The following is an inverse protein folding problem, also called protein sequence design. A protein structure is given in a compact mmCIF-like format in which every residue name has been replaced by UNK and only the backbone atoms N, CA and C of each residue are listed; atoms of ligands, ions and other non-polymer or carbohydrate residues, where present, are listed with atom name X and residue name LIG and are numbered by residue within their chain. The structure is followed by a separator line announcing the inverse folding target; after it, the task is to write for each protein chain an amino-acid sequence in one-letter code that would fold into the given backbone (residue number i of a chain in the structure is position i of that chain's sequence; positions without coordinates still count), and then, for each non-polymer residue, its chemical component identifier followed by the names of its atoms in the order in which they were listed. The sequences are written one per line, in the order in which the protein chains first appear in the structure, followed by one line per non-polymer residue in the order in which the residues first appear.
data_IF_094927269372
#
_entry.id   IF_094927269372
#
_cell.length_a   1.000
_cell.length_b   1.000
_cell.length_c   1.000
_cell.angle_alpha   90.00
_cell.angle_beta   90.00
_cell.angle_gamma   90.00
#
_symmetry.space_group_name_H-M   'P 1'
#
loop_
_entity.id
_entity.type
_entity.pdbx_description
1 polymer ?
#
# COMPACT_ATOMS: atom_id res chain seq x y z
N UNK A 1 10.59 31.35 -2.34
CA UNK A 1 10.04 30.34 -3.58
C UNK A 1 11.16 29.90 -3.73
N UNK A 2 11.48 28.81 -3.50
CA UNK A 2 12.49 28.05 -3.70
C UNK A 2 11.98 26.63 -4.31
N UNK A 3 11.39 26.64 -5.80
CA UNK A 3 10.78 25.26 -6.41
C UNK A 3 11.74 24.26 -6.33
N UNK A 4 10.79 23.64 -5.79
CA UNK A 4 11.80 22.10 -5.84
C UNK A 4 12.28 21.59 -7.41
N UNK A 5 13.59 21.91 -6.97
CA UNK A 5 14.14 21.29 -8.46
C UNK A 5 14.15 19.73 -8.50
N UNK A 6 13.55 19.55 -8.86
CA UNK A 6 13.54 17.79 -9.54
C UNK A 6 14.86 17.64 -10.43
N UNK A 7 15.50 16.99 -9.60
CA UNK A 7 16.84 17.24 -10.57
C UNK A 7 16.43 16.14 -11.54
N UNK A 8 16.18 16.11 -12.95
CA UNK A 8 15.87 15.60 -14.17
C UNK A 8 16.10 14.25 -14.32
N UNK A 9 14.97 13.29 -13.75
CA UNK A 9 15.05 12.21 -14.37
C UNK A 9 13.86 12.25 -15.67
N UNK A 10 14.26 12.07 -16.60
CA UNK A 10 13.08 11.57 -17.72
C UNK A 10 11.34 11.49 -17.34
N UNK A 11 10.46 12.72 -17.48
CA UNK A 11 9.07 11.84 -17.53
C UNK A 11 8.64 11.29 -18.33
N UNK A 12 8.64 10.01 -17.20
CA UNK A 12 8.28 8.70 -18.09
C UNK A 12 7.03 8.61 -19.09
N UNK A 13 6.95 8.34 -19.83
CA UNK A 13 5.72 8.40 -21.03
C UNK A 13 4.64 7.35 -20.02
N UNK A 14 3.49 8.35 -19.70
CA UNK A 14 2.51 7.43 -19.25
C UNK A 14 2.86 8.23 -17.04
N UNK A 15 3.38 9.12 -16.88
CA UNK A 15 3.83 9.49 -15.41
C UNK A 15 2.61 10.54 -15.13
N UNK A 16 2.21 10.77 -14.62
CA UNK A 16 1.37 11.74 -14.28
C UNK A 16 1.84 12.44 -12.52
N UNK A 17 1.98 13.43 -12.25
CA UNK A 17 2.74 14.79 -11.53
C UNK A 17 1.52 15.14 -10.53
N UNK A 18 1.04 15.10 -9.39
CA UNK A 18 0.47 15.61 -8.76
C UNK A 18 1.81 16.67 -7.60
N UNK A 19 1.23 17.98 -7.32
CA UNK A 19 2.58 18.32 -6.49
C UNK A 19 1.64 19.92 -5.86
N UNK A 20 2.22 19.91 -4.83
CA UNK A 20 1.75 21.41 -3.97
C UNK A 20 2.93 21.92 -3.29
N UNK A 21 3.11 22.67 -1.96
CA UNK A 21 3.86 23.53 -1.41
C UNK A 21 4.61 22.48 -0.25
N UNK A 22 3.94 20.78 0.05
CA UNK A 22 3.99 20.05 0.85
C UNK A 22 4.31 19.09 0.11
N UNK A 23 4.21 18.39 -0.49
CA UNK A 23 3.90 16.64 -1.09
C UNK A 23 4.36 17.01 -2.61
N UNK A 24 5.10 16.29 -3.07
CA UNK A 24 5.69 16.27 -4.62
C UNK A 24 5.03 14.44 -4.88
N UNK A 25 4.19 13.79 -5.86
CA UNK A 25 3.16 12.84 -5.99
C UNK A 25 4.05 12.53 -7.72
N UNK A 26 4.62 11.04 -7.69
CA UNK A 26 4.85 10.32 -9.33
C UNK A 26 3.86 9.71 -9.14
N UNK A 27 3.17 9.22 -10.35
CA UNK A 27 2.07 7.73 -10.49
C UNK A 27 2.42 7.62 -12.06
N UNK A 28 2.84 6.11 -12.32
CA UNK A 28 2.71 5.42 -13.74
C UNK A 28 1.62 4.86 -13.84
N UNK A 29 1.17 5.66 -14.72
CA UNK A 29 -0.59 4.91 -14.90
C UNK A 29 -0.02 3.63 -15.89
N UNK A 30 0.90 3.80 -16.24
CA UNK A 30 0.85 2.29 -17.01
C UNK A 30 1.71 1.19 -16.64
N UNK A 31 2.33 1.04 -15.17
CA UNK A 31 2.31 0.60 -14.37
C UNK A 31 2.10 0.17 -12.87
N UNK A 32 0.66 -0.29 -13.04
CA UNK A 32 -0.02 -0.80 -11.93
C UNK A 32 -1.04 0.96 -11.60
N UNK A 33 -0.80 1.66 -12.13
CA UNK A 33 -1.33 3.11 -11.28
C UNK A 33 -0.17 3.55 -10.45
N UNK A 34 0.74 2.85 -10.43
CA UNK A 34 1.70 2.33 -9.20
C UNK A 34 2.24 3.86 -8.66
N UNK A 35 2.01 4.48 -7.32
CA UNK A 35 3.14 5.49 -7.04
C UNK A 35 4.25 5.58 -6.57
N UNK A 36 4.97 5.66 -7.68
CA UNK A 36 6.37 5.95 -7.62
C UNK A 36 7.74 6.69 -6.54
N UNK A 37 6.72 7.66 -6.27
CA UNK A 37 7.53 9.02 -5.53
C UNK A 37 6.48 9.34 -4.44
N UNK A 38 6.45 9.61 -3.55
CA UNK A 38 5.61 10.51 -2.39
C UNK A 38 6.54 11.47 -1.50
N UNK A 39 6.86 12.68 -2.01
CA UNK A 39 8.47 13.51 -1.71
C UNK A 39 7.59 14.63 -0.71
N UNK A 40 8.17 14.61 0.64
CA UNK A 40 7.58 15.41 1.58
C UNK A 40 8.67 16.56 0.55
N UNK A 41 8.35 17.71 0.55
CA UNK A 41 8.91 18.88 -0.07
C UNK A 41 9.67 19.91 0.75
N UNK A 42 9.29 19.40 1.98
CA UNK A 42 10.04 20.47 3.63
C UNK A 42 11.36 19.24 3.81
N UNK A 43 10.80 18.40 3.87
CA UNK A 43 12.69 17.55 4.10
C UNK A 43 13.44 17.21 3.57
N UNK A 44 12.36 16.78 2.07
CA UNK A 44 13.40 16.10 1.00
C UNK A 44 13.33 14.97 0.45
N UNK A 45 12.63 14.23 1.69
CA UNK A 45 12.72 12.75 1.77
C UNK A 45 11.38 12.15 1.32
N UNK A 46 11.67 11.19 0.42
CA UNK A 46 11.12 10.54 -0.94
C UNK A 46 10.79 9.01 0.31
N UNK A 47 9.28 9.02 0.41
CA UNK A 47 9.25 7.57 1.39
C UNK A 47 8.92 6.51 0.61
N UNK A 48 8.82 6.41 -0.93
CA UNK A 48 8.77 5.15 -1.32
C UNK A 48 9.68 4.44 -1.52
N UNK A 49 9.57 3.11 -0.96
CA UNK A 49 10.90 2.28 -1.81
C UNK A 49 11.13 2.42 -3.61
N UNK A 50 12.03 2.70 -4.02
CA UNK A 50 12.54 3.21 -5.25
C UNK A 50 13.14 1.60 -6.09
N UNK A 51 13.12 2.01 -7.11
CA UNK A 51 13.75 1.04 -8.46
C UNK A 51 13.50 1.03 -9.54
N UNK A 52 13.11 -0.03 -10.58
CA UNK A 52 13.24 -0.28 -12.20
C UNK A 52 11.83 -0.46 -12.21
N UNK A 53 11.13 -0.22 -13.29
CA UNK A 53 9.74 -0.91 -13.68
C UNK A 53 9.95 -2.77 -14.07
N UNK A 54 8.89 -2.97 -13.16
CA UNK A 54 9.03 -4.93 -13.56
C UNK A 54 8.21 -4.68 -15.14
N UNK A 55 9.13 -5.46 -16.00
CA UNK A 55 8.13 -5.81 -17.34
C UNK A 55 7.20 -6.84 -17.20
N UNK A 56 7.53 -7.76 -16.28
CA UNK A 56 5.94 -8.75 -16.34
C UNK A 56 4.89 -8.39 -15.54
N UNK A 57 3.92 -8.21 -16.27
CA UNK A 57 2.60 -7.89 -16.28
C UNK A 57 1.18 -9.29 -16.18
N UNK A 58 1.89 -9.87 -16.62
CA UNK A 58 0.87 -11.50 -17.03
C UNK A 58 0.33 -12.66 -15.70
N UNK A 59 -0.30 -13.23 -16.61
CA UNK A 59 -0.61 -13.72 -15.28
C UNK A 59 -0.04 -14.81 -14.54
N UNK A 60 1.39 -15.07 -15.28
CA UNK A 60 2.53 -15.44 -14.38
C UNK A 60 3.43 -14.85 -13.57
N UNK A 61 2.93 -13.32 -13.67
CA UNK A 61 3.79 -12.40 -12.87
C UNK A 61 3.93 -12.48 -11.51
N UNK A 62 5.10 -12.87 -10.47
CA UNK A 62 4.96 -12.95 -9.01
C UNK A 62 5.65 -11.08 -9.05
N UNK A 63 5.30 -11.53 -7.33
CA UNK A 63 5.62 -9.79 -7.05
C UNK A 63 6.90 -9.99 -6.05
N UNK A 64 7.77 -10.08 -6.13
CA UNK A 64 9.13 -10.08 -5.65
C UNK A 64 10.29 -9.13 -6.61
N UNK A 65 11.34 -8.92 -5.47
CA UNK A 65 12.13 -8.28 -5.88
C UNK A 65 12.22 -6.45 -6.42
N UNK A 66 12.60 -6.98 -7.75
CA UNK A 66 12.10 -5.25 -8.10
C UNK A 66 10.67 -5.26 -8.15
N UNK A 67 9.45 -6.34 -8.02
CA UNK A 67 8.66 -5.26 -7.98
C UNK A 67 7.57 -5.10 -6.62
N UNK A 68 8.32 -4.99 -5.34
CA UNK A 68 8.50 -5.01 -4.07
C UNK A 68 9.01 -3.29 -3.65
N UNK A 69 7.91 -2.40 -4.22
CA UNK A 69 8.48 -0.90 -4.10
C UNK A 69 7.38 -0.02 -5.14
N UNK A 70 7.46 1.50 -4.61
CA UNK A 70 6.44 2.14 -5.03
C UNK A 70 4.81 1.84 -3.77
N UNK A 71 3.87 2.26 -4.09
CA UNK A 71 2.22 1.65 -3.66
C UNK A 71 1.30 1.58 -4.69
N UNK A 72 1.58 -0.31 -5.14
CA UNK A 72 0.51 -0.92 -5.39
C UNK A 72 -0.87 -0.94 -4.97
N UNK A 73 -1.96 -1.67 -5.10
CA UNK A 73 -3.36 -2.24 -4.69
C UNK A 73 -2.89 -3.33 -5.09
N UNK A 74 -3.64 -4.44 -4.09
CA UNK A 74 -3.79 -5.94 -4.03
C UNK A 74 -5.70 -6.21 -4.19
N UNK A 75 -6.19 -6.87 -5.62
CA UNK A 75 -7.18 -6.97 -5.54
C UNK A 75 -7.37 -8.14 -6.88
N UNK A 76 -7.91 -9.58 -6.44
CA UNK A 76 -8.79 -9.60 -5.22
C UNK A 76 -8.71 -10.49 -4.68
N UNK A 77 -6.53 -10.27 -4.47
CA UNK A 77 -6.31 -11.26 -3.40
C UNK A 77 -4.43 -10.55 -3.58
N UNK A 78 -4.29 -11.20 -2.19
CA UNK A 78 -2.60 -10.54 -1.85
C UNK A 78 -1.82 -11.67 -2.36
N UNK A 79 -1.55 -13.51 -1.89
CA UNK A 79 -0.91 -14.04 -2.39
C UNK A 79 -1.30 -14.76 -3.70
N UNK A 80 -0.90 -16.08 -4.19
CA UNK A 80 -1.95 -16.48 -5.69
C UNK A 80 -2.43 -17.42 -4.74
N UNK A 81 -3.90 -17.70 -5.33
CA UNK A 81 -4.62 -18.67 -4.66
C UNK A 81 -5.62 -19.38 -6.01
N UNK A 82 -6.37 -20.30 -5.76
CA UNK A 82 -7.57 -20.45 -6.84
C UNK A 82 -8.72 -20.46 -6.42
N UNK A 83 -9.63 -19.62 -7.20
CA UNK A 83 -11.08 -19.37 -6.88
C UNK A 83 -11.99 -19.57 -8.13
N UNK A 84 -13.35 -20.35 -8.09
CA UNK A 84 -13.82 -20.85 -8.92
C UNK A 84 -14.52 -19.29 -9.46
N UNK A 85 -15.65 -18.41 -8.36
CA UNK A 85 -15.98 -17.24 -8.87
C UNK A 85 -14.81 -16.03 -10.06
N UNK A 86 -13.90 -16.87 -9.97
CA UNK A 86 -13.05 -16.15 -10.46
C UNK A 86 -11.83 -16.75 -11.94
N UNK A 87 -12.94 -17.61 -12.46
CA UNK A 87 -12.38 -18.89 -13.56
C UNK A 87 -11.09 -19.15 -12.94
N UNK A 88 -10.98 -20.05 -11.85
CA UNK A 88 -9.65 -20.77 -11.16
C UNK A 88 -8.69 -20.15 -10.62
N UNK A 89 -7.02 -19.96 -11.66
CA UNK A 89 -5.89 -19.10 -10.47
C UNK A 89 -6.40 -17.86 -10.70
N UNK A 90 -6.38 -17.05 -9.49
CA UNK A 90 -5.69 -15.96 -9.08
C UNK A 90 -3.99 -15.71 -8.73
N UNK A 91 -3.36 -14.76 -10.08
CA UNK A 91 -1.64 -14.31 -9.49
C UNK A 91 -1.48 -13.53 -8.43
N UNK A 92 -0.47 -13.18 -8.65
CA UNK A 92 -0.13 -12.89 -7.16
C UNK A 92 -0.12 -11.32 -7.35
N UNK A 93 -0.65 -10.96 -5.83
CA UNK A 93 -1.23 -9.81 -6.13
C UNK A 93 -2.56 -9.27 -6.73
N UNK A 94 -3.06 -9.88 -6.98
CA UNK A 94 -4.29 -10.11 -8.45
C UNK A 94 -4.22 -9.02 -9.56
N UNK A 95 -4.91 -8.78 -9.92
CA UNK A 95 -5.08 -8.03 -11.21
C UNK A 95 -4.53 -6.62 -11.90
N UNK A 96 -4.82 -5.82 -10.67
CA UNK A 96 -4.44 -4.85 -10.79
C UNK A 96 -3.06 -4.24 -10.80
N UNK A 97 -2.06 -4.84 -10.08
CA UNK A 97 -1.13 -4.01 -10.22
C UNK A 97 0.01 -4.63 -11.37
N UNK A 98 1.34 -3.72 -12.00
CA UNK A 98 1.52 -4.04 -13.27
C UNK A 98 0.89 -3.48 -14.79
N UNK A 99 -0.24 -3.63 -14.77
CA UNK A 99 -0.64 -3.67 -15.46
C UNK A 99 -1.50 -2.19 -16.30
N UNK A 100 -1.55 -1.68 -17.04
CA UNK A 100 -1.66 -0.44 -17.71
C UNK A 100 -3.05 0.13 -16.79
N UNK A 101 -3.60 1.65 -16.53
CA UNK A 101 -5.06 1.97 -16.05
C UNK A 101 -4.86 3.23 -17.20
N UNK A 102 -5.94 3.55 -16.94
CA UNK A 102 -6.43 5.04 -17.81
C UNK A 102 -6.92 6.42 -16.54
N UNK A 103 -6.55 7.24 -17.50
CA UNK A 103 -6.68 8.58 -16.79
C UNK A 103 -8.05 9.11 -17.27
N UNK A 104 -9.13 8.99 -15.82
CA UNK A 104 -10.33 9.60 -15.90
C UNK A 104 -10.29 11.21 -16.03
N UNK A 105 -9.54 11.93 -15.21
CA UNK A 105 -9.61 12.90 -13.99
C UNK A 105 -8.58 13.56 -13.72
N UNK A 106 -8.03 14.91 -14.10
CA UNK A 106 -6.31 15.20 -13.89
C UNK A 106 -6.87 16.64 -13.54
N UNK A 107 -5.51 17.04 -12.56
CA UNK A 107 -5.34 18.41 -12.09
C UNK A 107 -4.32 18.58 -12.01
N UNK A 108 -3.86 20.11 -11.20
CA UNK A 108 -2.48 19.79 -10.76
C UNK A 108 -2.41 19.12 -8.87
N UNK A 109 -3.60 18.96 -8.63
CA UNK A 109 -3.16 18.24 -6.85
C UNK A 109 -4.21 16.65 -7.31
N UNK A 110 -4.71 16.76 -7.97
CA UNK A 110 -5.66 14.92 -7.95
C UNK A 110 -5.49 14.64 -9.24
N UNK A 111 -5.49 13.28 -9.25
CA UNK A 111 -6.14 12.81 -10.23
C UNK A 111 -6.94 11.42 -10.31
N UNK A 112 -7.67 10.79 -11.07
CA UNK A 112 -8.65 9.77 -11.28
C UNK A 112 -8.35 8.61 -12.28
N UNK A 113 -8.03 7.40 -11.91
CA UNK A 113 -7.70 6.63 -12.42
C UNK A 113 -8.09 5.51 -12.70
N UNK A 114 -8.61 4.30 -13.79
CA UNK A 114 -9.62 3.28 -13.72
C UNK A 114 -8.59 1.88 -13.91
N UNK A 115 -8.93 0.87 -14.16
CA UNK A 115 -8.63 -0.39 -14.43
C UNK A 115 -10.58 -0.89 -14.82
N UNK A 116 -10.35 -1.48 -15.75
CA UNK A 116 -12.05 -2.63 -15.96
C UNK A 116 -10.89 -4.16 -16.73
N UNK A 117 -11.21 -4.92 -15.83
CA UNK A 117 -10.85 -6.35 -16.58
C UNK A 117 -12.26 -7.33 -15.88
N UNK A 118 -13.06 -8.32 -16.59
CA UNK A 118 -13.39 -9.89 -15.92
C UNK A 118 -14.95 -8.93 -15.43
N UNK A 119 -15.06 -8.05 -16.07
CA UNK A 119 -16.48 -7.34 -15.47
C UNK A 119 -16.52 -6.29 -14.15
N UNK A 120 -15.17 -6.70 -13.71
CA UNK A 120 -14.82 -5.36 -12.71
C UNK A 120 -14.40 -4.26 -12.94
N UNK A 121 -14.97 -3.16 -12.82
CA UNK A 121 -14.25 -1.58 -12.74
C UNK A 121 -13.61 -1.13 -11.15
N UNK A 122 -12.60 -1.18 -11.34
CA UNK A 122 -12.09 -0.70 -9.87
C UNK A 122 -11.28 0.78 -10.33
N UNK A 123 -11.55 1.85 -9.26
CA UNK A 123 -11.09 3.28 -9.49
C UNK A 123 -10.21 3.48 -8.37
N UNK A 124 -9.33 4.88 -8.50
CA UNK A 124 -8.85 4.96 -7.34
C UNK A 124 -8.65 7.01 -7.75
N UNK A 125 -8.89 7.67 -6.96
CA UNK A 125 -8.71 8.94 -7.28
C UNK A 125 -7.45 9.29 -6.01
N UNK A 126 -6.61 10.19 -6.24
CA UNK A 126 -5.58 10.84 -5.66
C UNK A 126 -5.79 12.53 -5.29
N UNK A 127 -5.81 12.71 -4.36
CA UNK A 127 -5.81 14.29 -4.03
C UNK A 127 -5.12 14.99 -3.31
N UNK A 128 -4.35 15.70 -3.57
CA UNK A 128 -3.73 16.94 -2.56
C UNK A 128 -4.60 18.01 -1.76
N UNK A 129 -4.53 17.90 -0.47
CA UNK A 129 -4.58 19.40 0.29
C UNK A 129 -4.06 19.36 1.53
N UNK A 130 -2.79 20.36 1.33
CA UNK A 130 -1.78 20.79 1.96
C UNK A 130 -0.56 19.29 2.42
N UNK A 131 -0.67 19.23 3.99
CA UNK A 131 0.07 17.90 3.78
C UNK A 131 -0.55 16.45 3.54
N UNK A 132 -1.60 16.68 3.18
CA UNK A 132 -2.39 15.30 3.34
C UNK A 132 -2.81 15.15 1.86
N UNK A 133 -2.63 14.02 1.61
CA UNK A 133 -2.81 12.99 0.61
C UNK A 133 -4.29 11.89 0.38
N UNK A 134 -5.50 12.18 -0.01
CA UNK A 134 -6.31 11.26 -0.02
C UNK A 134 -6.60 10.29 -1.08
N UNK A 135 -6.57 9.52 -0.70
CA UNK A 135 -6.58 7.99 -1.41
C UNK A 135 -8.13 7.30 -1.96
N UNK A 136 -8.99 7.92 -2.49
CA UNK A 136 -10.53 7.64 -2.69
C UNK A 136 -10.14 6.71 -3.35
N UNK A 137 -10.99 5.02 -2.87
CA UNK A 137 -11.20 3.89 -4.18
C UNK A 137 -13.22 3.15 -4.15
N UNK A 138 -12.80 3.08 -5.39
CA UNK A 138 -14.07 2.38 -5.71
C UNK A 138 -13.89 0.84 -6.50
N UNK A 139 -14.89 -0.20 -6.27
CA UNK A 139 -14.74 -1.12 -6.99
C UNK A 139 -15.92 -1.16 -7.31
N UNK A 140 -16.52 -1.18 -8.54
CA UNK A 140 -18.50 -1.93 -8.95
C UNK A 140 -17.78 -3.09 -9.90
N UNK A 141 -18.94 -3.97 -9.58
CA UNK A 141 -19.32 -5.10 -10.59
C UNK A 141 -20.06 -5.10 -11.82
N UNK A 142 -20.03 -5.52 -13.20
CA UNK A 142 -20.59 -5.39 -14.15
C UNK A 142 -20.90 -7.15 -14.60
N UNK A 143 -20.75 -7.92 -13.28
CA UNK A 143 -20.61 -9.49 -13.46
C UNK A 143 -22.32 -9.61 -13.13
N UNK A 144 -22.45 -10.74 -13.88
CA UNK A 144 -24.02 -11.11 -13.46
C UNK A 144 -24.44 -12.03 -11.98
N UNK A 145 -22.83 -12.64 -11.82
CA UNK A 145 -22.78 -13.16 -10.51
C UNK A 145 -21.70 -12.19 -8.99
N UNK A 146 -22.31 -12.73 -7.78
CA UNK A 146 -21.72 -12.26 -7.03
C UNK A 146 -20.23 -12.96 -6.78
N UNK A 147 -19.01 -11.75 -6.62
CA UNK A 147 -18.13 -12.17 -6.40
C UNK A 147 -17.15 -12.01 -5.29
N UNK A 148 -16.40 -13.09 -4.25
CA UNK A 148 -15.91 -12.65 -3.32
C UNK A 148 -14.51 -12.03 -3.56
N UNK A 149 -13.95 -10.95 -2.44
CA UNK A 149 -12.72 -10.28 -2.97
C UNK A 149 -12.33 -9.93 -1.18
N UNK A 150 -10.77 -9.74 -1.84
CA UNK A 150 -9.90 -9.36 -0.90
C UNK A 150 -9.33 -7.87 -1.15
N UNK A 151 -9.54 -6.59 -0.55
CA UNK A 151 -8.65 -5.93 -1.41
C UNK A 151 -7.23 -5.35 -0.08
N UNK A 152 -5.87 -4.98 -0.56
CA UNK A 152 -5.22 -4.22 0.44
C UNK A 152 -4.57 -3.12 -0.15
N UNK A 153 -4.15 -2.37 0.43
CA UNK A 153 -3.08 -1.30 -0.28
C UNK A 153 -2.07 -1.80 0.31
N UNK A 154 -0.64 -1.93 -0.98
CA UNK A 154 0.49 -2.19 -0.78
C UNK A 154 1.12 -1.34 -1.33
N UNK A 155 1.92 -0.37 -0.04
CA UNK A 155 2.79 0.63 0.59
C UNK A 155 3.63 0.48 0.97
N UNK A 156 4.99 0.37 -0.26
CA UNK A 156 5.87 -0.59 0.02
C UNK A 156 6.87 1.06 0.59
N UNK A 157 7.47 1.60 2.09
CA UNK A 157 8.19 2.49 2.33
C UNK A 157 9.38 2.16 2.31
N UNK A 158 10.00 3.49 1.98
CA UNK A 158 11.93 3.59 1.66
C UNK A 158 12.30 4.16 3.53
N UNK A 159 12.18 2.99 4.33
CA UNK A 159 12.34 2.89 5.68
C UNK A 159 14.11 3.39 6.38
N UNK A 160 14.13 3.82 7.59
CA UNK A 160 15.85 3.82 8.13
C UNK A 160 15.69 3.05 9.94
N UNK A 161 16.79 2.74 9.57
CA UNK A 161 16.94 2.32 11.43
C UNK A 161 16.30 3.54 12.47
N UNK A 162 16.15 4.69 12.17
CA UNK A 162 16.28 6.30 12.82
C UNK A 162 14.36 6.04 12.86
N UNK A 163 14.14 5.78 12.15
CA UNK A 163 12.77 5.63 12.01
C UNK A 163 12.37 4.72 13.37
N UNK A 164 10.95 5.01 13.66
CA UNK A 164 9.77 4.30 14.31
C UNK A 164 8.51 3.97 13.81
N UNK A 165 7.88 2.79 13.94
CA UNK A 165 6.75 2.67 13.76
C UNK A 165 5.59 3.04 15.13
N UNK A 166 4.32 3.24 14.76
CA UNK A 166 3.52 3.68 15.70
C UNK A 166 1.85 3.18 15.06
N UNK A 167 1.26 2.52 15.96
CA UNK A 167 -0.53 2.00 16.00
C UNK A 167 -0.95 2.47 16.67
N UNK A 168 -2.41 2.93 16.40
CA UNK A 168 -3.06 3.14 17.08
C UNK A 168 -5.06 2.58 16.62
N UNK A 169 -5.47 2.21 17.36
CA UNK A 169 -6.65 1.16 17.30
C UNK A 169 -5.97 -0.47 17.10
N UNK A 170 -5.27 -0.87 16.64
CA UNK A 170 -4.61 -2.26 17.03
C UNK A 170 -3.66 -2.37 18.00
N UNK A 171 -4.14 -3.12 18.89
CA UNK A 171 -3.87 -3.59 20.50
C UNK A 171 -3.38 -5.32 20.31
N UNK A 172 -4.16 -5.79 19.57
CA UNK A 172 -3.82 -7.10 19.88
C UNK A 172 -3.11 -7.53 18.04
N UNK A 173 -2.26 -8.41 17.81
CA UNK A 173 -1.58 -8.21 16.53
C UNK A 173 -1.64 -10.14 16.15
N UNK A 174 -1.41 -10.36 15.31
CA UNK A 174 -1.36 -12.38 15.05
C UNK A 174 0.14 -11.86 13.46
N UNK A 175 1.21 -12.75 14.19
CA UNK A 175 2.13 -13.51 13.15
C UNK A 175 2.58 -14.83 12.92
N UNK A 176 2.42 -15.23 11.88
CA UNK A 176 2.37 -16.78 11.86
C UNK A 176 1.38 -17.93 12.49
N UNK A 177 0.50 -16.92 12.55
CA UNK A 177 -0.68 -17.85 13.85
C UNK A 177 -0.33 -17.78 15.46
N UNK A 178 0.79 -16.56 15.78
CA UNK A 178 0.95 -16.21 17.25
C UNK A 178 0.38 -14.69 17.81
N UNK A 179 -0.33 -14.93 18.65
CA UNK A 179 -0.53 -13.30 18.76
C UNK A 179 0.17 -12.65 20.01
N UNK A 180 0.10 -11.44 19.52
CA UNK A 180 0.90 -10.61 20.27
C UNK A 180 0.36 -9.15 20.55
N UNK A 181 0.59 -8.50 21.77
CA UNK A 181 0.30 -7.10 21.93
C UNK A 181 1.36 -6.31 21.29
N UNK A 182 0.97 -5.12 20.18
CA UNK A 182 1.85 -4.60 19.88
C UNK A 182 2.55 -3.46 20.72
N UNK A 183 3.50 -3.09 20.52
CA UNK A 183 4.47 -3.42 19.62
C UNK A 183 5.46 -4.36 20.49
N UNK A 184 5.12 -5.37 21.36
CA UNK A 184 5.62 -6.21 21.89
C UNK A 184 5.95 -7.48 21.37
N UNK A 185 6.42 -8.07 20.62
CA UNK A 185 6.85 -9.63 20.00
C UNK A 185 7.33 -9.95 20.58
N UNK A 186 7.08 -11.53 20.62
CA UNK A 186 8.52 -12.63 20.92
C UNK A 186 9.80 -12.39 20.86
N UNK A 187 9.85 -11.81 19.41
CA UNK A 187 11.20 -11.97 18.71
C UNK A 187 12.33 -10.81 19.02
N UNK A 188 11.37 -9.54 18.88
CA UNK A 188 11.56 -7.80 19.26
C UNK A 188 10.65 -7.04 19.62
N UNK A 189 11.17 -5.61 19.73
CA UNK A 189 10.37 -4.88 20.21
C UNK A 189 10.10 -4.12 18.28
N UNK A 190 8.55 -4.41 17.54
CA UNK A 190 8.11 -4.80 16.42
C UNK A 190 8.42 -2.63 16.11
N UNK A 191 8.38 -1.20 16.74
CA UNK A 191 8.24 -0.36 16.40
C UNK A 191 9.58 0.22 16.27
N UNK A 192 10.28 -0.62 16.33
CA UNK A 192 11.72 -0.68 16.05
C UNK A 192 12.12 -1.10 14.62
N UNK A 193 12.42 0.11 13.78
CA UNK A 193 13.17 -0.10 12.23
C UNK A 193 14.35 -1.01 12.48
N UNK A 194 14.56 -2.30 11.97
CA UNK A 194 16.00 -3.14 12.22
C UNK A 194 17.28 -2.32 11.35
N UNK A 195 18.35 -2.94 11.39
CA UNK A 195 19.00 -3.00 10.94
C UNK A 195 18.57 -3.82 9.03
N UNK A 196 19.57 -3.08 7.96
CA UNK A 196 19.39 -3.39 6.97
C UNK A 196 19.80 -4.90 6.94
N UNK A 197 20.84 -5.21 7.11
CA UNK A 197 21.65 -6.87 7.23
C UNK A 197 21.16 -7.60 8.31
N UNK A 198 19.95 -7.13 9.01
CA UNK A 198 19.44 -8.46 9.72
C UNK A 198 18.90 -9.67 9.17
N UNK A 199 18.70 -9.75 8.47
CA UNK A 199 18.06 -10.81 8.13
C UNK A 199 16.47 -11.13 8.43
N UNK A 200 15.81 -10.09 8.86
CA UNK A 200 14.49 -9.82 9.36
C UNK A 200 13.63 -10.28 8.61
N UNK A 201 12.34 -10.86 8.76
CA UNK A 201 11.20 -10.88 7.87
C UNK A 201 10.06 -10.93 8.97
N UNK A 202 9.10 -10.03 9.20
CA UNK A 202 7.82 -10.46 9.63
C UNK A 202 6.45 -9.70 9.20
N UNK A 203 4.99 -10.68 9.03
CA UNK A 203 4.11 -10.49 7.88
C UNK A 203 3.18 -10.78 9.71
N UNK A 204 2.59 -9.58 9.55
CA UNK A 204 1.19 -9.38 11.12
C UNK A 204 -0.14 -8.46 10.42
N UNK A 205 -0.93 -9.23 10.97
CA UNK A 205 -1.99 -8.66 11.00
C UNK A 205 -3.05 -8.32 12.18
N UNK A 206 -3.30 -7.27 12.30
CA UNK A 206 -4.22 -6.82 13.17
C UNK A 206 -5.98 -6.04 13.01
N UNK A 207 -6.78 -6.66 13.59
CA UNK A 207 -7.91 -5.96 13.50
C UNK A 207 -8.58 -4.61 13.60
N UNK A 208 -9.26 -3.90 13.19
CA UNK A 208 -9.54 -2.50 13.30
C UNK A 208 -11.08 -2.22 13.52
N UNK A 209 -11.38 -1.93 14.46
CA UNK A 209 -12.90 -1.70 14.33
C UNK A 209 -13.61 -0.76 14.68
N UNK A 210 -13.17 0.12 15.11
CA UNK A 210 -13.45 1.65 14.71
C UNK A 210 -12.12 2.29 13.99
N UNK A 211 -11.66 3.88 14.09
CA UNK A 211 -10.62 4.41 13.03
C UNK A 211 -9.72 3.84 14.05
N UNK A 212 -9.22 3.89 13.08
CA UNK A 212 -7.07 3.90 13.35
C UNK A 212 -5.89 4.34 12.56
N UNK A 213 -5.06 4.28 12.84
CA UNK A 213 -3.59 5.36 12.49
C UNK A 213 -2.50 4.39 12.49
N UNK A 214 -2.13 4.43 11.26
CA UNK A 214 -0.64 3.65 11.37
C UNK A 214 0.49 4.29 10.77
N UNK A 215 1.59 4.72 11.35
CA UNK A 215 2.81 5.59 11.21
C UNK A 215 3.82 5.07 11.46
N UNK A 216 4.72 5.34 9.99
CA UNK A 216 6.40 5.38 10.79
C UNK A 216 6.71 7.25 10.24
N UNK A 217 7.43 7.12 11.52
CA UNK A 217 7.81 8.72 12.13
C UNK A 217 9.70 8.49 12.66
N UNK A 218 10.34 9.83 12.17
CA UNK A 218 11.91 9.62 12.63
C UNK A 218 12.05 11.34 12.08
N UNK A 219 13.84 11.22 12.43
CA UNK A 219 14.68 12.63 11.71
C UNK A 219 13.95 13.13 10.95
N UNK A 220 13.36 12.87 9.75
CA UNK A 220 13.47 13.23 8.79
C UNK A 220 11.65 13.47 8.12
N UNK A 221 11.24 13.61 9.27
CA UNK A 221 9.60 13.45 9.11
C UNK A 221 8.99 12.70 9.61
N UNK A 222 7.49 12.53 9.21
CA UNK A 222 6.59 10.68 9.52
C UNK A 222 5.85 11.21 8.25
N UNK A 223 5.31 9.33 7.98
CA UNK A 223 4.19 9.13 7.01
C UNK A 223 2.90 8.60 7.79
N UNK A 224 1.57 9.27 8.02
CA UNK A 224 0.73 8.71 8.97
C UNK A 224 -0.27 8.30 7.99
N UNK A 225 -0.81 7.04 8.44
CA UNK A 225 -2.28 6.56 7.31
C UNK A 225 -3.28 6.66 8.40
N UNK A 226 -4.73 7.00 8.16
CA UNK A 226 -5.68 7.42 8.54
C UNK A 226 -6.87 6.65 7.78
N UNK A 227 -7.63 5.91 8.44
CA UNK A 227 -8.68 5.29 7.91
C UNK A 227 -9.60 4.74 8.57
N UNK A 228 -10.92 4.34 7.90
CA UNK A 228 -12.14 3.97 9.02
C UNK A 228 -12.15 2.17 8.69
N UNK A 229 -12.46 1.98 10.47
CA UNK A 229 -12.39 0.28 10.54
C UNK A 229 -13.72 -0.31 9.67
N UNK A 230 -14.99 0.85 9.75
CA UNK A 230 -15.79 0.15 9.06
C UNK A 230 -15.76 0.32 7.65
N UNK A 231 -14.46 0.75 6.99
CA UNK A 231 -14.40 0.85 5.58
C UNK A 231 -13.44 -0.15 5.21
N UNK A 232 -12.35 -0.36 6.09
CA UNK A 232 -11.57 -1.42 6.44
C UNK A 232 -10.73 -2.24 7.65
N UNK A 233 -11.36 -3.50 7.60
CA UNK A 233 -11.53 -3.46 8.85
C UNK A 233 -10.08 -4.88 9.36
N UNK A 234 -8.91 -4.26 8.65
CA UNK A 234 -7.68 -4.99 9.31
C UNK A 234 -6.40 -4.06 9.12
N UNK A 235 -5.66 -4.31 9.28
CA UNK A 235 -4.05 -3.77 8.74
C UNK A 235 -3.21 -4.97 8.84
N UNK A 236 -2.61 -5.13 7.99
CA UNK A 236 -1.37 -5.58 7.43
C UNK A 236 -0.29 -4.97 7.84
N UNK A 237 0.99 -5.67 8.16
CA UNK A 237 2.11 -5.30 8.64
C UNK A 237 3.08 -5.92 8.10
N UNK A 238 3.40 -5.56 7.07
CA UNK A 238 5.15 -5.95 6.45
C UNK A 238 6.74 -5.34 7.05
N UNK A 239 7.41 -6.41 7.41
CA UNK A 239 8.37 -5.63 8.31
C UNK A 239 9.88 -6.64 7.30
N UNK A 240 10.35 -5.86 6.48
CA UNK A 240 11.74 -6.76 6.10
C UNK A 240 12.79 -5.89 6.56
N UNK A 241 13.53 -6.08 7.27
CA UNK A 241 14.96 -5.74 7.49
C UNK A 241 16.27 -6.91 6.81
N UNK A 242 16.16 -7.22 5.84
CA UNK A 242 17.47 -7.78 5.01
C UNK A 242 16.96 -8.92 4.93
N UNK A 243 15.95 -9.81 5.32
CA UNK A 243 15.30 -11.35 5.06
C UNK A 243 14.45 -11.70 3.57
N UNK A 244 14.08 -10.41 2.60
CA UNK A 244 13.03 -11.18 1.64
C UNK A 244 13.60 -9.77 0.73
N UNK A 245 13.64 -10.44 -0.57
CA UNK A 245 13.70 -12.15 -1.35
C UNK A 245 15.58 -11.95 -1.03
N UNK A 246 15.87 -13.36 -0.93
CA UNK A 246 17.24 -14.23 0.20
C UNK A 246 17.99 -13.38 -1.33
N UNK A 247 17.66 -13.84 -2.69
CA UNK A 247 18.77 -13.07 -3.98
C UNK A 247 18.97 -11.64 -3.51
N UNK A 248 18.11 -10.81 -3.41
CA UNK A 248 18.22 -9.56 -3.23
C UNK A 248 17.95 -8.66 -2.23
N UNK A 249 18.19 -8.72 -1.17
CA UNK A 249 17.55 -8.36 0.29
C UNK A 249 17.29 -7.06 0.16
N UNK A 250 15.63 -6.39 0.98
CA UNK A 250 15.37 -5.13 0.67
C UNK A 250 15.29 -4.83 2.44
N UNK A 251 15.38 -3.51 2.34
CA UNK A 251 14.66 -2.36 3.54
C UNK A 251 13.82 -2.04 3.48
N UNK A 252 12.52 -2.25 3.84
CA UNK A 252 11.43 -2.07 3.55
C UNK A 252 10.32 -2.46 4.84
N UNK A 253 9.13 -0.85 4.72
CA UNK A 253 8.44 -1.55 5.90
C UNK A 253 6.94 -1.45 4.93
N UNK A 254 5.93 -2.09 5.06
CA UNK A 254 4.57 -1.82 4.44
C UNK A 254 3.47 -1.46 5.38
N UNK A 255 2.54 -0.85 5.73
CA UNK A 255 1.13 0.00 6.06
C UNK A 255 0.46 -0.17 5.16
N UNK A 256 -0.56 -1.65 5.50
CA UNK A 256 -1.63 -2.04 4.72
C UNK A 256 -2.97 -1.97 5.29
N UNK A 257 -3.55 -0.83 5.28
CA UNK A 257 -5.05 -0.56 5.21
C UNK A 257 -5.55 -1.78 4.53
N UNK A 258 -6.62 -2.76 4.93
CA UNK A 258 -6.80 -4.31 4.08
C UNK A 258 -8.77 -3.96 4.59
N UNK A 259 -8.73 -4.90 3.69
CA UNK A 259 -9.91 -5.55 4.07
C UNK A 259 -10.67 -7.10 4.71
N UNK A 260 -9.19 -7.56 4.89
CA UNK A 260 -9.01 -8.72 5.81
C UNK A 260 -7.84 -8.58 6.73
N UNK A 261 -7.50 -9.80 7.52
CA UNK A 261 -6.69 -10.41 8.07
C UNK A 261 -5.80 -11.74 7.69
N UNK A 262 -5.61 -11.63 6.24
CA UNK A 262 -5.75 -12.86 5.61
C UNK A 262 -4.59 -12.61 4.39
N UNK A 263 -3.76 -13.60 4.13
CA UNK A 263 -2.88 -13.61 2.89
C UNK A 263 -3.46 -13.92 1.64
N UNK A 264 -4.80 -14.48 1.49
CA UNK A 264 -5.04 -14.78 0.44
C UNK A 264 -7.19 -14.45 0.57
N UNK A 265 -7.01 -14.65 -0.73
CA UNK A 265 -9.09 -14.51 -0.64
C UNK A 265 -9.29 -15.43 -0.58
N UNK A 266 -8.68 -16.84 -0.30
CA UNK A 266 -9.45 -17.94 0.30
C UNK A 266 -9.12 -18.07 1.59
N UNK A 267 -7.90 -17.42 2.55
CA UNK A 267 -8.10 -17.35 3.75
C UNK A 267 -9.01 -16.71 4.24
N UNK A 268 -9.22 -15.33 3.54
CA UNK A 268 -10.15 -14.59 3.96
C UNK A 268 -11.44 -14.88 4.41
N UNK A 269 -11.97 -15.78 2.63
CA UNK A 269 -13.22 -16.76 3.07
C UNK A 269 -13.44 -17.94 4.60
N UNK A 270 -12.29 -18.30 4.80
CA UNK A 270 -12.38 -19.30 5.58
C UNK A 270 -12.56 -18.68 6.94
N UNK A 271 -12.08 -17.35 7.13
CA UNK A 271 -12.15 -16.66 8.38
C UNK A 271 -13.28 -15.21 8.30
N UNK A 272 -14.28 -15.86 6.91
CA UNK A 272 -15.34 -14.84 6.91
C UNK A 272 -15.18 -13.36 6.82
N UNK A 273 -13.79 -13.03 6.61
CA UNK A 273 -13.39 -11.85 6.48
C UNK A 273 -13.87 -11.42 4.37
N UNK A 274 -13.75 -11.98 4.09
CA UNK A 274 -13.82 -11.65 2.58
C UNK A 274 -15.03 -11.09 2.07
N UNK A 275 -14.82 -10.17 1.40
CA UNK A 275 -15.71 -8.97 1.01
C UNK A 275 -16.71 -9.47 -0.54
N UNK A 276 -17.69 -9.42 -0.15
CA UNK A 276 -18.79 -10.12 -1.46
C UNK A 276 -19.52 -8.82 -1.82
N UNK A 277 -19.02 -8.78 -3.21
CA UNK A 277 -19.39 -7.54 -4.74
C UNK A 277 -20.66 -8.46 -5.30
N UNK A 278 -21.70 -8.16 -5.44
CA UNK A 278 -22.97 -8.58 -6.09
C UNK A 278 -23.45 -7.44 -6.98
N UNK A 279 -23.82 -8.08 -8.05
CA UNK A 279 -24.10 -7.68 -9.40
C UNK A 279 -24.13 -6.33 -9.22
N UNK A 280 -24.08 -5.21 -10.34
CA UNK A 280 -24.67 -3.54 -10.40
C UNK A 280 -23.96 -2.81 -9.03
N UNK A 281 -23.55 -3.65 -7.94
CA UNK A 281 -22.70 -3.38 -6.44
C UNK A 281 -21.51 -2.23 -6.94
N UNK A 282 -21.23 -1.52 -5.64
CA UNK A 282 -20.30 -0.73 -5.79
C UNK A 282 -20.05 -0.37 -4.53
N UNK A 283 -18.47 -0.96 -3.86
CA UNK A 283 -18.16 -0.75 -2.77
C UNK A 283 -17.15 0.32 -3.13
N UNK A 284 -17.21 1.37 -1.94
CA UNK A 284 -16.16 2.30 -1.67
C UNK A 284 -15.78 2.40 -0.16
N UNK A 285 -14.17 3.33 -0.18
CA UNK A 285 -13.25 3.16 1.03
C UNK A 285 -12.54 4.10 0.83
N UNK A 286 -11.66 5.26 1.90
CA UNK A 286 -10.83 6.01 1.54
C UNK A 286 -9.81 5.68 2.88
N UNK A 287 -8.47 5.86 2.54
CA UNK A 287 -7.18 6.00 3.11
C UNK A 287 -6.90 7.24 3.14
N UNK A 288 -6.55 7.96 4.34
CA UNK A 288 -5.58 9.09 3.82
C UNK A 288 -4.22 9.25 4.40
N UNK A 289 -3.20 9.74 3.65
CA UNK A 289 -2.06 10.20 3.70
C UNK A 289 -1.00 11.30 4.38
N UNK A 290 -0.75 11.49 5.18
CA UNK A 290 -0.52 12.98 5.87
C UNK A 290 1.34 12.70 6.59
N UNK A 291 1.58 13.63 5.65
CA UNK A 291 3.11 14.11 6.13
C UNK A 291 2.85 14.81 7.32
N UNK A 292 4.11 14.16 8.37
CA UNK A 292 4.18 15.09 9.68
C UNK A 292 5.32 15.99 9.87
N UNK A 293 5.41 16.66 10.69
CA UNK A 293 7.34 17.07 10.92
C UNK A 293 7.61 16.51 11.62
N UNK A 294 9.22 16.76 11.80
CA UNK A 294 10.29 15.46 12.29
C UNK A 294 9.69 15.56 13.67
N UNK A 295 10.32 14.05 14.37
CA UNK A 295 10.10 14.49 15.61
C UNK A 295 10.99 15.36 16.54
N UNK A 296 10.70 15.88 17.25
CA UNK A 296 11.14 17.37 18.09
C UNK A 296 11.97 16.56 19.39
N UNK A 297 13.04 15.82 18.81
CA UNK A 297 14.15 15.08 19.63
C UNK A 297 15.48 14.68 18.95
N UNK A 298 15.43 15.13 17.56
CA UNK A 298 16.67 15.08 17.21
C UNK A 298 17.70 16.26 16.48
N UNK A 299 18.38 16.79 17.66
CA UNK A 299 19.38 17.52 17.44
C UNK A 299 20.18 17.56 16.83
N UNK A 300 20.27 18.11 15.20
CA UNK A 300 21.55 18.06 14.11
C UNK A 300 22.84 17.81 14.82
#
# INVERSE_FOLDING_TARGET
MHGCVVTGDTVLEGAVILANDRVFLTIDVHFGGRVTSLIDCKTGRDWLLKGSRSVDASEQATYRGAASRGWDECFPTVLPCHHAAWGGRLRDHGMLWGRPWVVVASGPQHVGIRFSADGITFSRRLSLTGAELTAAYCVTSARDSTVPYLWSQHCVLAVTPADRLSLTGQVQMTAGGVDFDWPTHPLRDLSQVGQRDEGFVLKSYGMTPARATAQVSGPTGGLRFDWDGAELAALGVWLDYGGWPEEAPLHQVALEPTTAAADDLVGAEAIGQARWLEPGKTHQWTVRLTLTDPDSGYSV
#
